data_IF_752499217473
#
_entry.id   IF_752499217473
#
_cell.length_a   1.000
_cell.length_b   1.000
_cell.length_c   1.000
_cell.angle_alpha   90.00
_cell.angle_beta   90.00
_cell.angle_gamma   90.00
#
_symmetry.space_group_name_H-M   'P 1'
#
loop_
_entity.id
_entity.type
_entity.pdbx_description
1 polymer ?
#
# COMPACT_ATOMS: atom_id res chain seq x y z
N UNK A 1 -0.50 -10.59 11.72
CA UNK A 1 -1.69 -10.06 11.66
C UNK A 1 -1.69 -9.63 9.72
N UNK A 2 -0.50 -8.90 9.39
CA UNK A 2 -0.71 -8.43 7.78
C UNK A 2 -1.37 -9.32 7.12
N UNK A 3 -0.71 -10.68 7.27
CA UNK A 3 -1.02 -11.73 6.54
C UNK A 3 -2.08 -11.95 6.03
N UNK A 4 -2.67 -12.12 7.50
CA UNK A 4 -4.19 -12.77 8.18
C UNK A 4 -5.03 -11.89 7.47
N UNK A 5 -4.71 -10.62 7.65
CA UNK A 5 -5.63 -9.61 7.13
C UNK A 5 -5.54 -9.56 5.26
N UNK A 6 -4.67 -9.82 5.04
CA UNK A 6 -4.26 -9.97 3.42
C UNK A 6 -5.55 -11.02 2.96
N UNK A 7 -5.10 -12.71 3.76
CA UNK A 7 -6.13 -13.34 3.35
C UNK A 7 -7.68 -13.01 3.62
N UNK A 8 -7.99 -12.17 4.29
CA UNK A 8 -9.26 -12.18 4.56
C UNK A 8 -9.60 -11.06 3.56
N UNK A 9 -9.05 -10.06 2.94
CA UNK A 9 -9.20 -9.27 2.16
C UNK A 9 -9.52 -9.37 0.45
N UNK A 10 -8.33 -11.01 0.36
CA UNK A 10 -8.73 -11.55 -0.82
C UNK A 10 -10.35 -12.17 -1.29
N UNK A 11 -11.12 -12.47 -0.45
CA UNK A 11 -12.11 -13.02 -0.18
C UNK A 11 -13.28 -11.80 -0.12
N UNK A 12 -12.83 -10.55 -0.36
CA UNK A 12 -14.22 -9.68 0.07
C UNK A 12 -14.54 -9.51 -1.69
N UNK A 13 -16.09 -8.95 -1.54
CA UNK A 13 -16.63 -8.79 -2.90
C UNK A 13 -16.80 -7.68 -3.73
N UNK A 14 -15.95 -6.31 -3.16
CA UNK A 14 -16.15 -5.60 -3.94
C UNK A 14 -14.09 -5.30 -4.72
N UNK A 15 -14.25 -4.79 -5.76
CA UNK A 15 -13.05 -4.69 -6.21
C UNK A 15 -11.82 -3.45 -5.75
N UNK A 16 -12.64 -2.53 -5.46
CA UNK A 16 -11.90 -1.56 -4.04
C UNK A 16 -11.42 -2.18 -2.70
N UNK A 17 -10.29 -2.50 -2.40
CA UNK A 17 -10.13 -3.31 -1.12
C UNK A 17 -8.90 -2.06 -0.65
N UNK A 18 -9.18 -2.07 0.83
CA UNK A 18 -8.21 -1.60 1.75
C UNK A 18 -7.86 -1.52 2.97
N UNK A 19 -6.68 -1.95 3.28
CA UNK A 19 -6.70 -2.23 4.73
C UNK A 19 -5.69 -1.59 5.05
N UNK A 20 -6.49 -1.45 6.43
CA UNK A 20 -6.11 -0.38 7.70
C UNK A 20 -5.37 -1.34 8.87
N UNK A 21 -4.21 -0.82 9.00
CA UNK A 21 -3.30 -1.63 9.99
C UNK A 21 -2.66 -0.62 11.03
N UNK A 22 -3.32 -0.65 12.24
CA UNK A 22 -2.94 -0.15 13.51
C UNK A 22 -1.92 -1.10 14.16
N UNK A 23 -0.70 -0.31 15.03
CA UNK A 23 0.22 -1.24 15.43
C UNK A 23 1.30 -0.31 15.95
N UNK A 24 2.06 -1.07 17.15
CA UNK A 24 3.27 -0.45 17.63
C UNK A 24 4.63 -0.61 16.55
N UNK A 25 4.51 -1.37 15.81
CA UNK A 25 5.51 -1.50 14.94
C UNK A 25 6.78 -3.29 15.61
N UNK A 26 6.10 -3.42 16.86
CA UNK A 26 7.21 -4.23 17.29
C UNK A 26 6.65 -5.57 16.77
N UNK A 27 7.65 -5.88 15.69
CA UNK A 27 7.66 -7.35 15.20
C UNK A 27 8.01 -8.65 16.43
N UNK A 28 6.65 -8.66 17.51
CA UNK A 28 7.10 -9.70 18.50
C UNK A 28 7.33 -11.26 18.36
N UNK A 29 6.44 -11.84 17.17
CA UNK A 29 6.43 -12.82 16.62
C UNK A 29 5.71 -13.53 15.03
N UNK A 30 6.44 -12.72 14.01
CA UNK A 30 5.82 -12.85 12.64
C UNK A 30 6.00 -14.81 12.09
N UNK A 31 5.18 -15.43 11.92
CA UNK A 31 5.34 -16.82 11.38
C UNK A 31 5.67 -17.03 10.22
N UNK A 32 5.69 -15.68 9.29
CA UNK A 32 5.74 -15.20 7.60
C UNK A 32 7.09 -14.45 7.52
N UNK A 33 8.12 -14.59 6.49
CA UNK A 33 9.06 -13.82 6.45
C UNK A 33 8.31 -12.37 5.93
N UNK A 34 9.35 -11.44 5.73
CA UNK A 34 9.15 -9.67 5.15
C UNK A 34 8.61 -10.37 4.04
N UNK A 35 9.62 -11.25 2.83
CA UNK A 35 9.22 -11.56 1.29
C UNK A 35 8.16 -12.09 1.36
N UNK A 36 7.42 -13.26 1.94
CA UNK A 36 5.83 -13.85 1.42
C UNK A 36 4.83 -12.58 1.68
N UNK A 37 5.19 -12.01 2.76
CA UNK A 37 4.35 -10.56 3.35
C UNK A 37 4.27 -9.64 1.98
N UNK A 38 5.53 -9.14 1.62
CA UNK A 38 5.44 -8.48 0.41
C UNK A 38 5.46 -9.08 -0.82
N UNK A 39 5.50 -10.28 -1.51
CA UNK A 39 4.70 -10.43 -2.74
C UNK A 39 3.41 -11.09 -2.57
N UNK A 40 2.70 -11.24 -1.26
CA UNK A 40 0.94 -11.73 -1.19
C UNK A 40 0.50 -9.76 -1.06
N UNK A 41 1.21 -9.17 -0.50
CA UNK A 41 0.28 -7.81 -0.80
C UNK A 41 1.05 -6.68 -2.44
N UNK A 42 1.19 -7.62 -3.62
CA UNK A 42 1.64 -7.58 -4.60
C UNK A 42 0.52 -8.08 -5.77
N UNK A 43 0.45 -9.22 -4.62
CA UNK A 43 -0.66 -10.51 -5.10
C UNK A 43 -2.23 -9.89 -4.99
N UNK A 44 -2.30 -9.23 -3.95
CA UNK A 44 -3.83 -8.93 -3.42
C UNK A 44 -4.61 -8.04 -3.68
N UNK A 45 -3.82 -7.35 -4.90
CA UNK A 45 -4.78 -6.10 -5.35
C UNK A 45 -4.98 -4.63 -4.24
N UNK A 46 -5.18 -4.86 -3.26
CA UNK A 46 -5.31 -4.07 -1.78
C UNK A 46 -4.58 -3.22 -1.23
N UNK A 47 -5.12 -1.79 -1.23
CA UNK A 47 -4.41 -0.45 -0.89
C UNK A 47 -3.56 -1.00 0.88
N UNK A 48 -2.83 -1.12 1.18
CA UNK A 48 -2.39 -1.14 2.44
C UNK A 48 -2.30 0.17 3.29
N UNK A 49 -2.74 0.96 4.14
CA UNK A 49 -2.43 1.63 5.04
C UNK A 49 -2.01 1.49 6.59
N UNK A 50 -1.06 2.00 6.86
CA UNK A 50 -0.62 1.46 8.20
C UNK A 50 -0.63 3.18 9.26
N UNK A 51 -0.64 2.62 10.31
CA UNK A 51 -1.41 3.83 11.80
C UNK A 51 0.09 3.45 12.42
N UNK A 52 1.61 3.54 12.89
CA UNK A 52 1.94 2.55 13.58
C UNK A 52 2.85 3.77 15.03
N UNK A 53 2.96 2.98 16.00
CA UNK A 53 3.60 4.22 16.87
C UNK A 53 5.30 4.78 16.65
N UNK A 54 5.16 5.80 16.92
CA UNK A 54 6.71 6.23 16.61
C UNK A 54 8.05 5.69 17.63
N UNK A 55 8.12 4.12 17.77
CA UNK A 55 8.54 3.70 18.54
C UNK A 55 10.42 3.47 17.57
N UNK A 56 11.41 3.59 18.16
CA UNK A 56 12.79 4.01 18.37
C UNK A 56 13.69 3.05 17.58
N UNK A 57 12.42 2.08 16.83
CA UNK A 57 13.72 0.47 16.57
C UNK A 57 13.66 0.61 14.81
N UNK A 58 14.59 0.91 14.47
CA UNK A 58 14.56 1.41 12.63
C UNK A 58 13.94 0.39 11.89
N UNK A 59 13.83 -0.99 12.23
CA UNK A 59 13.72 -2.37 11.07
C UNK A 59 12.13 -1.78 11.02
N UNK A 60 11.19 -1.86 11.68
CA UNK A 60 9.40 -2.52 11.37
C UNK A 60 9.39 -0.98 10.52
N UNK A 61 9.88 0.25 10.45
CA UNK A 61 9.84 1.50 9.80
C UNK A 61 10.14 1.21 8.11
N UNK A 62 11.15 0.92 7.91
CA UNK A 62 11.64 0.29 6.27
C UNK A 62 10.82 -0.29 5.98
N UNK A 63 10.24 -1.60 6.47
CA UNK A 63 9.25 -2.61 6.22
C UNK A 63 8.14 -2.04 5.81
N UNK A 64 7.73 -1.56 6.38
CA UNK A 64 6.39 -1.07 6.63
C UNK A 64 6.22 -0.04 5.38
N UNK A 65 7.09 1.16 5.33
CA UNK A 65 7.30 1.85 4.44
C UNK A 65 7.27 1.47 3.11
N UNK A 66 7.97 0.19 2.95
CA UNK A 66 8.24 -0.58 1.70
C UNK A 66 7.21 -1.33 1.36
N UNK A 67 5.84 -2.34 1.89
CA UNK A 67 4.93 -2.67 1.99
C UNK A 67 3.65 -1.48 1.25
N UNK A 68 3.98 -0.57 1.79
CA UNK A 68 2.41 0.54 1.75
C UNK A 68 3.07 0.85 0.51
N UNK A 69 4.28 1.42 0.13
CA UNK A 69 4.80 1.97 -1.04
C UNK A 69 4.22 0.68 -2.24
N UNK A 70 4.59 -0.56 -2.19
CA UNK A 70 4.11 -1.57 -3.13
C UNK A 70 2.96 -1.18 -3.36
N UNK A 71 1.93 -1.12 -2.80
CA UNK A 71 0.33 -0.95 -3.03
C UNK A 71 -0.52 0.14 -3.23
N UNK A 72 0.74 1.49 -3.10
CA UNK A 72 0.06 2.71 -3.53
C UNK A 72 -0.63 3.63 -2.60
N UNK A 73 -0.46 2.70 -1.04
CA UNK A 73 -1.00 3.84 0.25
C UNK A 73 -0.03 4.05 1.08
N UNK A 74 -0.02 4.01 2.25
CA UNK A 74 0.41 5.10 3.42
C UNK A 74 0.88 4.76 4.41
N UNK A 75 1.78 5.15 4.96
CA UNK A 75 2.03 4.18 6.92
C UNK A 75 2.77 6.50 7.36
N UNK A 76 2.01 6.06 8.78
CA UNK A 76 1.83 7.25 9.60
C UNK A 76 1.76 6.84 10.49
N UNK A 77 3.18 7.76 10.88
CA UNK A 77 3.67 7.39 12.64
C UNK A 77 3.07 8.80 13.51
N UNK A 78 2.18 8.64 14.40
CA UNK A 78 1.84 10.02 15.11
C UNK A 78 2.69 9.98 16.26
N UNK A 79 3.14 11.24 16.98
CA UNK A 79 3.74 11.22 17.80
C UNK A 79 2.74 11.31 19.54
N UNK A 80 1.33 11.02 18.87
CA UNK A 80 0.20 11.01 20.13
C UNK A 80 -1.28 10.77 19.64
N UNK A 81 -1.82 9.46 20.25
CA UNK A 81 -2.86 8.87 20.22
C UNK A 81 -3.64 10.17 19.88
N UNK A 82 -3.70 11.11 19.99
CA UNK A 82 -4.69 12.27 19.58
C UNK A 82 -4.77 12.67 18.44
N UNK A 83 -4.09 11.93 17.67
CA UNK A 83 -3.79 12.25 16.27
C UNK A 83 -4.45 10.71 15.51
N UNK A 84 -4.47 9.95 16.17
CA UNK A 84 -5.42 8.84 15.28
C UNK A 84 -6.77 9.46 14.38
N UNK A 85 -7.82 10.08 15.08
CA UNK A 85 -8.98 10.38 14.38
C UNK A 85 -8.30 11.35 13.29
N UNK A 86 -7.62 12.40 13.16
CA UNK A 86 -7.09 12.83 11.66
C UNK A 86 -6.65 12.43 10.96
N UNK A 87 -5.63 10.97 11.34
CA UNK A 87 -4.95 9.75 9.95
C UNK A 87 -5.90 9.19 9.26
N UNK A 88 -6.94 8.49 10.21
CA UNK A 88 -8.52 8.28 10.06
C UNK A 88 -8.74 8.87 9.16
N UNK A 89 -9.55 9.95 9.07
CA UNK A 89 -10.17 11.36 8.34
C UNK A 89 -9.42 11.39 6.93
N UNK A 90 -7.53 11.40 6.92
CA UNK A 90 -7.17 11.33 5.49
C UNK A 90 -7.05 9.96 5.12
N UNK A 91 -7.07 9.34 5.80
CA UNK A 91 -7.35 7.82 4.68
C UNK A 91 -8.80 8.03 4.12
N UNK A 92 -9.61 8.02 4.53
CA UNK A 92 -10.82 8.08 4.34
C UNK A 92 -10.99 9.04 3.41
N UNK A 93 -10.67 10.27 3.34
CA UNK A 93 -10.52 10.90 2.35
C UNK A 93 -9.77 10.41 1.04
N UNK A 94 -8.84 9.97 1.42
CA UNK A 94 -7.70 9.35 -0.04
C UNK A 94 -8.52 8.13 -0.27
N UNK A 95 -9.23 7.34 -0.15
CA UNK A 95 -10.02 5.78 -0.13
C UNK A 95 -11.66 6.53 -0.84
N UNK A 96 -11.74 7.84 -1.15
CA UNK A 96 -12.94 8.60 -1.18
C UNK A 96 -12.92 8.95 -2.91
N UNK A 97 -11.31 9.45 -2.90
CA UNK A 97 -10.93 10.47 -3.92
C UNK A 97 -9.54 9.66 -4.52
N UNK A 98 -9.77 8.89 -5.84
CA UNK A 98 -8.91 8.03 -6.19
C UNK A 98 -8.91 8.46 -8.05
N UNK A 99 -8.11 8.35 -8.54
CA UNK A 99 -8.26 8.76 -10.21
C UNK A 99 -8.04 6.97 -10.62
N UNK A 100 -8.39 6.38 -11.35
CA UNK A 100 -8.47 5.14 -12.19
C UNK A 100 -7.84 5.46 -13.42
N UNK A 101 -6.80 4.65 -13.38
CA UNK A 101 -5.94 5.50 -15.02
C UNK A 101 -5.73 4.00 -15.74
N UNK A 102 -5.99 3.92 -17.34
CA UNK A 102 -5.88 2.57 -17.72
C UNK A 102 -5.38 3.25 -18.75
N UNK A 103 -4.16 1.96 -19.33
CA UNK A 103 -3.12 2.06 -20.06
C UNK A 103 -3.03 0.31 -20.40
N UNK A 104 -2.19 1.24 -22.06
CA UNK A 104 -2.23 -0.54 -22.91
C UNK A 104 -0.77 -0.77 -22.90
N UNK A 105 0.05 -1.88 -22.31
CA UNK A 105 1.27 -2.39 -22.00
C UNK A 105 1.83 -2.50 -23.24
N UNK A 106 3.10 -2.13 -23.31
CA UNK A 106 3.84 -2.11 -24.27
C UNK A 106 4.46 -3.71 -24.32
N UNK A 107 4.49 -4.67 -23.48
CA UNK A 107 5.04 -5.90 -23.17
C UNK A 107 3.69 -6.64 -22.99
N UNK A 108 3.36 -7.45 -23.99
CA UNK A 108 1.82 -8.34 -24.00
C UNK A 108 2.23 -9.90 -23.82
N UNK A 109 3.16 -10.12 -23.12
CA UNK A 109 3.20 -11.32 -22.87
C UNK A 109 1.69 -12.05 -21.82
N UNK A 110 1.53 -13.45 -21.69
CA UNK A 110 1.17 -13.73 -20.35
C UNK A 110 1.76 -15.03 -20.02
N UNK A 111 2.94 -14.08 -19.17
CA UNK A 111 3.56 -15.24 -18.59
C UNK A 111 3.92 -15.17 -17.13
N UNK A 112 2.80 -14.07 -16.28
CA UNK A 112 2.69 -14.59 -14.84
C UNK A 112 3.86 -13.52 -14.00
N UNK A 113 4.58 -12.71 -15.27
CA UNK A 113 5.72 -12.05 -14.07
C UNK A 113 5.53 -10.58 -13.91
N UNK A 114 6.24 -10.32 -12.71
CA UNK A 114 5.80 -8.77 -11.89
C UNK A 114 6.33 -7.93 -13.38
N UNK A 115 5.18 -6.89 -13.74
CA UNK A 115 4.84 -5.37 -14.45
C UNK A 115 5.30 -4.60 -13.71
N UNK A 116 6.24 -4.02 -13.68
CA UNK A 116 6.42 -2.73 -12.82
C UNK A 116 5.54 -1.25 -13.33
N UNK A 117 4.93 -0.84 -12.88
CA UNK A 117 4.42 0.45 -13.24
C UNK A 117 4.86 1.87 -12.53
N UNK A 118 5.09 3.18 -13.50
CA UNK A 118 5.05 4.24 -12.78
C UNK A 118 4.83 5.63 -13.21
N UNK A 119 3.59 5.94 -12.33
CA UNK A 119 2.85 7.41 -12.48
C UNK A 119 4.19 8.49 -12.49
N UNK A 120 3.84 9.39 -12.91
CA UNK A 120 4.45 10.59 -13.10
C UNK A 120 3.57 12.16 -13.52
N UNK A 121 3.13 12.74 -12.48
CA UNK A 121 2.22 13.39 -12.97
C UNK A 121 3.68 14.88 -13.46
N UNK A 122 3.32 15.78 -14.08
CA UNK A 122 3.38 16.87 -14.75
C UNK A 122 3.05 18.25 -14.12
N UNK A 123 3.32 19.15 -13.09
CA UNK A 123 2.63 19.54 -12.24
C UNK A 123 2.32 21.47 -13.25
N UNK A 124 0.60 21.44 -12.90
CA UNK A 124 0.44 22.41 -13.49
C UNK A 124 0.96 23.67 -13.13
N UNK A 125 1.50 25.18 -13.62
CA UNK A 125 1.80 25.84 -13.60
C UNK A 125 0.95 26.80 -12.91
N UNK A 126 1.85 27.42 -11.46
CA UNK A 126 1.01 27.58 -10.13
C UNK A 126 0.90 26.78 -9.11
N UNK A 127 0.64 25.86 -9.53
CA UNK A 127 0.65 24.93 -8.02
C UNK A 127 1.72 24.33 -7.39
N UNK A 128 1.36 24.22 -5.95
CA UNK A 128 2.30 23.67 -5.19
C UNK A 128 3.12 22.22 -5.83
N UNK A 129 4.52 21.82 -5.42
CA UNK A 129 4.48 20.48 -5.71
C UNK A 129 3.66 19.06 -5.36
N UNK A 130 2.84 18.39 -6.23
CA UNK A 130 2.42 17.54 -5.94
C UNK A 130 2.74 16.04 -5.74
N UNK A 131 3.03 15.14 -5.28
CA UNK A 131 3.01 13.70 -5.21
C UNK A 131 2.14 13.11 -5.32
N UNK A 132 2.59 11.62 -6.50
CA UNK A 132 1.73 10.95 -6.45
C UNK A 132 1.91 9.56 -6.12
N UNK A 133 1.05 8.74 -5.75
CA UNK A 133 0.96 7.93 -5.14
C UNK A 133 0.16 6.73 -5.98
N UNK A 134 0.51 5.36 -6.51
CA UNK A 134 0.05 4.17 -7.07
C UNK A 134 0.77 3.21 -6.79
N UNK A 135 0.00 1.94 -6.67
CA UNK A 135 1.04 0.79 -7.03
C UNK A 135 2.09 0.57 -7.52
N UNK A 136 3.19 -0.69 -7.34
CA UNK A 136 4.03 0.03 -8.13
C UNK A 136 4.08 -0.83 -9.58
N UNK A 137 3.13 -1.80 -9.29
CA UNK A 137 3.14 -3.10 -10.51
C UNK A 137 1.79 -3.82 -10.28
N UNK A 138 1.93 -5.05 -10.97
CA UNK A 138 0.65 -6.01 -11.23
C UNK A 138 1.60 -6.85 -11.56
N UNK A 139 1.11 -8.68 -11.48
CA UNK A 139 1.71 -9.68 -12.35
C UNK A 139 0.75 -9.47 -13.50
N UNK A 140 1.42 -10.08 -14.77
CA UNK A 140 0.64 -10.24 -15.67
C UNK A 140 -0.04 -11.59 -15.66
N UNK A 141 -1.00 -11.87 -16.94
CA UNK A 141 -2.51 -12.53 -16.47
C UNK A 141 -1.30 -14.03 -17.34
N UNK A 142 -1.56 -14.99 -16.34
CA UNK A 142 -0.89 -16.37 -16.39
C UNK A 142 -2.02 -16.98 -17.70
N UNK A 143 -2.09 -17.76 -18.97
CA UNK A 143 -2.55 -18.49 -19.62
C UNK A 143 -2.94 -19.92 -18.95
#
# INVERSE_FOLDING_TARGET
ALYLGLEKIRQAKHDKKALIIITDGEDNSSRYTFSEVKDFAKESDAQIYVIGEKGDIGYGRGIINEIVRLTGGRAFFPSSFKQLDYYCDLIHTELRNQYVLGYNPSDKQFDGKWRKIKVRLEPPEGLPRLSVRAKEGYFAPQK
#
